data_IF_994730555605
#
_entry.id   IF_994730555605
#
_cell.length_a   1.000
_cell.length_b   1.000
_cell.length_c   1.000
_cell.angle_alpha   90.00
_cell.angle_beta   90.00
_cell.angle_gamma   90.00
#
_symmetry.space_group_name_H-M   'P 1'
#
loop_
_entity.id
_entity.type
_entity.pdbx_description
1 polymer ?
#
# COMPACT_ATOMS: atom_id res chain seq x y z
N UNK A 1 -21.61 5.61 -2.91
CA UNK A 1 -22.12 5.09 -2.20
C UNK A 1 -22.03 3.78 -1.65
N UNK A 2 -22.33 3.41 -0.62
CA UNK A 2 -21.98 2.25 -0.38
C UNK A 2 -22.40 0.74 -0.54
N UNK A 3 -21.75 -0.11 -1.52
CA UNK A 3 -22.54 -1.34 -2.06
C UNK A 3 -21.92 -2.58 -0.85
N UNK A 4 -22.95 -3.60 -1.15
CA UNK A 4 -23.36 -4.58 -0.41
C UNK A 4 -22.03 -6.03 -1.10
N UNK A 5 -22.86 -5.80 -2.45
CA UNK A 5 -21.36 -6.58 -3.17
C UNK A 5 -19.57 -6.41 -2.81
N UNK A 6 -19.28 -7.63 -2.32
CA UNK A 6 -17.57 -7.92 -1.55
C UNK A 6 -17.57 -7.13 -0.96
N UNK A 7 -18.49 -6.38 0.45
CA UNK A 7 -18.07 -5.64 1.42
C UNK A 7 -17.95 -6.13 2.16
N UNK A 8 -16.10 -5.96 3.03
CA UNK A 8 -15.63 -6.71 4.18
C UNK A 8 -16.52 -6.98 5.45
N UNK A 9 -16.95 -5.48 5.65
CA UNK A 9 -17.35 -5.90 6.74
C UNK A 9 -18.63 -6.96 7.27
N UNK A 10 -19.56 -6.07 6.19
CA UNK A 10 -20.51 -7.53 5.82
C UNK A 10 -20.85 -9.10 5.66
N UNK A 11 -19.22 -9.34 5.12
CA UNK A 11 -18.66 -10.79 4.74
C UNK A 11 -18.14 -11.18 6.05
N UNK A 12 -17.39 -9.99 7.24
CA UNK A 12 -17.32 -10.34 8.05
C UNK A 12 -18.63 -10.63 9.10
N UNK A 13 -19.55 -10.19 9.01
CA UNK A 13 -21.02 -10.39 9.89
C UNK A 13 -21.40 -11.68 9.74
N UNK A 14 -21.34 -11.78 7.70
CA UNK A 14 -22.34 -13.23 7.47
C UNK A 14 -21.32 -14.56 8.07
N UNK A 15 -20.17 -14.12 8.09
CA UNK A 15 -19.76 -15.72 9.19
C UNK A 15 -19.50 -15.77 9.95
N UNK A 16 -20.17 -14.52 11.12
CA UNK A 16 -20.41 -14.77 12.73
C UNK A 16 -21.89 -15.16 12.21
N UNK A 17 -22.89 -15.10 11.30
CA UNK A 17 -24.12 -15.47 11.60
C UNK A 17 -23.94 -17.35 11.34
N UNK A 18 -23.03 -17.22 10.37
CA UNK A 18 -22.78 -18.71 9.84
C UNK A 18 -22.19 -19.82 10.91
N UNK A 19 -20.74 -18.77 12.09
CA UNK A 19 -20.55 -19.02 13.10
C UNK A 19 -21.61 -19.80 14.24
N UNK A 20 -22.99 -18.90 14.43
CA UNK A 20 -23.90 -18.74 15.10
C UNK A 20 -24.74 -20.23 14.66
N UNK A 21 -25.24 -20.07 13.61
CA UNK A 21 -26.49 -20.84 13.12
C UNK A 21 -26.21 -22.07 12.40
N UNK A 22 -24.85 -22.05 11.62
CA UNK A 22 -24.82 -22.46 10.64
C UNK A 22 -24.48 -23.93 11.14
N UNK A 23 -24.68 -24.57 12.31
CA UNK A 23 -24.62 -25.70 12.39
C UNK A 23 -26.42 -26.30 12.77
N UNK A 24 -26.97 -25.59 12.50
CA UNK A 24 -28.52 -25.72 13.06
C UNK A 24 -29.47 -26.00 11.57
N UNK A 25 -28.68 -25.42 10.50
CA UNK A 25 -29.34 -25.34 9.16
C UNK A 25 -28.60 -25.71 8.39
N UNK A 26 -28.81 -26.15 7.20
CA UNK A 26 -27.65 -26.32 6.07
C UNK A 26 -28.04 -25.22 4.94
N UNK A 27 -27.31 -24.74 5.83
CA UNK A 27 -27.55 -22.97 4.67
C UNK A 27 -26.21 -22.73 3.23
N UNK A 28 -26.85 -22.62 2.34
CA UNK A 28 -25.74 -22.73 1.42
C UNK A 28 -25.67 -20.97 0.97
N UNK A 29 -26.46 -20.45 1.43
CA UNK A 29 -25.73 -19.20 0.56
C UNK A 29 -26.83 -17.83 2.01
N UNK A 30 -25.76 -17.22 1.92
CA UNK A 30 -26.08 -15.84 2.74
C UNK A 30 -26.58 -14.37 1.91
N UNK A 31 -27.38 -13.85 2.16
CA UNK A 31 -27.85 -12.52 2.29
C UNK A 31 -27.32 -11.81 2.64
N UNK A 32 -26.71 -10.51 2.26
CA UNK A 32 -26.32 -9.15 2.96
C UNK A 32 -26.95 -8.17 2.39
N UNK A 33 -27.58 -7.10 2.95
CA UNK A 33 -27.83 -5.89 2.83
C UNK A 33 -27.39 -4.46 3.12
N UNK A 34 -27.37 -3.45 2.81
CA UNK A 34 -27.00 -2.13 3.03
C UNK A 34 -28.25 -1.66 3.08
N UNK A 35 -28.73 -0.93 3.91
CA UNK A 35 -30.29 0.04 4.27
C UNK A 35 -29.68 1.44 4.33
N UNK A 36 -29.68 2.12 3.42
CA UNK A 36 -29.59 3.86 3.20
C UNK A 36 -30.70 4.21 2.88
N UNK A 37 -31.95 4.45 3.39
CA UNK A 37 -33.28 4.95 2.66
C UNK A 37 -33.17 6.40 2.27
N UNK A 38 -32.40 7.35 3.33
CA UNK A 38 -32.18 9.44 3.11
C UNK A 38 -31.57 9.43 2.50
N UNK A 39 -30.26 8.39 1.63
CA UNK A 39 -29.51 8.28 0.12
C UNK A 39 -30.34 7.59 -0.79
N UNK A 40 -32.16 6.93 -0.49
CA UNK A 40 -32.61 6.16 -1.74
C UNK A 40 -31.30 4.71 -2.37
N UNK A 41 -30.99 4.31 -1.26
CA UNK A 41 -29.68 3.35 -1.49
C UNK A 41 -30.44 1.73 -1.06
N UNK A 42 -30.62 0.98 -1.56
CA UNK A 42 -30.65 -0.40 -0.87
C UNK A 42 -29.65 -1.27 -1.65
N UNK A 43 -28.96 -1.83 -1.14
CA UNK A 43 -27.88 -3.06 -1.75
C UNK A 43 -28.05 -4.08 -1.11
N UNK A 44 -28.42 -5.13 -1.94
CA UNK A 44 -28.36 -6.73 -1.78
C UNK A 44 -27.70 -7.16 -2.42
N UNK A 45 -26.50 -8.38 -2.17
CA UNK A 45 -25.98 -8.86 -1.99
C UNK A 45 -26.17 -10.63 -1.13
N UNK A 46 -26.07 -11.43 -2.58
CA UNK A 46 -26.00 -12.83 -2.40
C UNK A 46 -25.11 -13.48 -2.03
N UNK A 47 -24.04 -14.24 -1.10
CA UNK A 47 -22.92 -15.06 -1.55
C UNK A 47 -23.04 -16.25 -1.10
N UNK A 48 -22.33 -17.41 -1.69
CA UNK A 48 -22.35 -18.99 -1.38
C UNK A 48 -21.39 -18.88 0.04
N UNK A 49 -22.36 -20.08 0.67
CA UNK A 49 -21.28 -20.16 1.86
C UNK A 49 -19.92 -20.46 1.12
N UNK A 50 -19.87 -21.69 0.62
CA UNK A 50 -18.35 -21.66 -0.19
C UNK A 50 -17.33 -20.64 -0.26
N UNK A 51 -17.99 -19.96 -0.87
CA UNK A 51 -16.97 -18.66 -1.83
C UNK A 51 -16.53 -17.85 -0.29
N UNK A 52 -17.14 -17.80 0.70
CA UNK A 52 -17.45 -16.83 2.01
C UNK A 52 -16.32 -18.11 2.76
N UNK A 53 -16.40 -18.67 3.33
CA UNK A 53 -15.39 -19.70 3.84
C UNK A 53 -14.21 -19.39 3.27
N UNK A 54 -14.20 -19.87 1.71
CA UNK A 54 -12.91 -19.66 1.16
C UNK A 54 -12.11 -17.49 1.63
N UNK A 55 -12.85 -17.19 1.12
CA UNK A 55 -12.09 -16.04 1.88
C UNK A 55 -11.70 -16.18 3.27
N UNK A 56 -12.61 -16.23 3.68
CA UNK A 56 -11.94 -16.47 4.97
C UNK A 56 -10.52 -17.49 5.43
N UNK A 57 -10.46 -18.29 4.84
CA UNK A 57 -9.27 -18.56 5.16
C UNK A 57 -8.52 -18.31 4.65
N UNK A 58 -8.23 -17.67 3.06
CA UNK A 58 -7.74 -17.39 2.42
C UNK A 58 -7.01 -15.66 2.57
N UNK A 59 -7.45 -14.98 3.70
CA UNK A 59 -8.08 -13.41 3.63
C UNK A 59 -7.58 -12.82 4.67
N UNK A 60 -8.91 -13.68 5.63
CA UNK A 60 -9.19 -13.04 7.29
C UNK A 60 -8.22 -13.61 7.75
N UNK A 61 -8.30 -15.08 7.87
CA UNK A 61 -7.38 -15.43 9.37
C UNK A 61 -5.81 -15.13 8.83
N UNK A 62 -5.38 -15.75 7.88
CA UNK A 62 -4.18 -14.92 7.58
C UNK A 62 -3.85 -13.10 8.17
N UNK A 63 -4.72 -12.18 7.78
CA UNK A 63 -4.69 -10.82 8.19
C UNK A 63 -4.81 -10.71 9.37
N UNK A 64 -5.70 -11.99 9.93
CA UNK A 64 -6.07 -11.12 11.53
C UNK A 64 -4.78 -11.77 12.49
N UNK A 65 -4.25 -12.74 11.80
CA UNK A 65 -2.69 -13.57 12.15
C UNK A 65 -1.30 -12.04 12.77
N UNK A 66 -1.67 -11.83 11.40
CA UNK A 66 -0.47 -10.26 11.31
C UNK A 66 -1.01 -9.36 11.80
N UNK A 67 -2.44 -9.12 12.40
CA UNK A 67 -2.70 -8.39 12.81
C UNK A 67 -2.71 -8.58 14.34
N UNK A 68 -3.11 -9.83 15.30
CA UNK A 68 -2.34 -10.37 16.27
C UNK A 68 -0.96 -10.18 16.41
N UNK A 69 -0.04 -10.57 15.69
CA UNK A 69 1.59 -10.49 15.95
C UNK A 69 1.93 -8.79 15.89
N UNK A 70 1.08 -7.92 15.18
CA UNK A 70 1.52 -6.49 15.20
C UNK A 70 2.58 -6.38 13.74
N UNK A 71 2.99 -7.58 13.23
CA UNK A 71 3.83 -6.90 12.31
C UNK A 71 3.59 -6.59 11.09
N UNK A 72 2.07 -5.96 10.57
CA UNK A 72 1.59 -5.42 10.03
C UNK A 72 2.02 -4.43 9.56
N UNK A 73 2.34 -3.83 7.96
CA UNK A 73 3.32 -2.88 7.99
C UNK A 73 2.38 -1.39 7.21
N UNK A 74 3.09 -0.65 7.94
CA UNK A 74 2.00 0.94 7.16
C UNK A 74 2.52 1.13 5.69
N UNK A 75 0.66 1.52 5.81
CA UNK A 75 0.56 2.06 4.06
C UNK A 75 0.00 2.98 3.95
N UNK A 76 0.10 4.31 3.20
CA UNK A 76 -0.32 5.14 3.22
C UNK A 76 -1.60 5.36 2.42
N UNK A 77 -2.85 5.67 3.14
CA UNK A 77 -4.12 5.21 1.79
C UNK A 77 -5.08 6.66 2.09
N UNK A 78 -6.37 6.94 1.85
CA UNK A 78 -7.26 7.49 2.09
C UNK A 78 -8.05 7.41 3.54
N UNK A 79 -7.70 6.82 4.35
CA UNK A 79 -7.73 6.12 6.08
C UNK A 79 -6.61 7.25 6.06
N UNK A 80 -5.71 7.89 5.81
CA UNK A 80 -4.98 8.51 6.73
C UNK A 80 -5.03 10.46 7.27
N UNK A 81 -6.41 10.39 6.61
CA UNK A 81 -7.18 11.47 6.51
C UNK A 81 -7.92 11.35 8.31
N UNK A 82 -7.78 10.06 9.20
CA UNK A 82 -8.94 9.62 10.14
C UNK A 82 -7.83 9.19 11.04
N UNK A 83 -6.46 8.94 10.47
CA UNK A 83 -5.23 7.99 11.48
C UNK A 83 -5.21 9.14 12.20
N UNK A 84 -4.39 8.86 13.59
CA UNK A 84 -3.96 9.67 14.80
C UNK A 84 -2.29 9.94 14.34
N UNK A 85 -1.73 8.69 13.33
CA UNK A 85 -0.16 8.69 13.42
C UNK A 85 -0.09 9.45 12.01
N UNK A 86 -1.53 10.17 11.36
CA UNK A 86 -1.08 10.99 10.18
C UNK A 86 -0.09 12.16 10.15
N UNK A 87 0.00 12.80 11.36
CA UNK A 87 1.27 14.03 11.41
C UNK A 87 2.25 13.45 11.76
N UNK A 88 3.07 11.90 12.15
CA UNK A 88 3.99 11.56 12.13
C UNK A 88 4.25 10.58 11.59
N UNK A 89 3.41 10.10 11.05
CA UNK A 89 3.77 8.53 10.04
C UNK A 89 5.10 8.60 9.02
N UNK A 90 6.39 8.16 9.02
CA UNK A 90 7.06 7.91 8.19
C UNK A 90 6.61 7.42 6.66
N UNK A 91 6.10 6.33 6.66
CA UNK A 91 5.85 5.68 5.42
C UNK A 91 4.98 6.77 4.40
N UNK A 92 3.56 7.46 5.09
CA UNK A 92 3.23 9.00 4.60
C UNK A 92 4.32 10.25 3.84
N UNK A 93 4.94 10.49 5.02
CA UNK A 93 5.92 11.29 4.82
C UNK A 93 6.61 10.97 3.59
N UNK A 94 7.29 10.06 2.92
CA UNK A 94 8.14 9.50 2.46
C UNK A 94 7.43 9.05 0.84
N UNK A 95 5.63 8.82 0.98
CA UNK A 95 4.86 8.87 -0.35
C UNK A 95 4.42 10.39 -0.46
N UNK A 96 4.61 11.17 0.33
CA UNK A 96 4.31 12.81 -0.26
C UNK A 96 5.67 13.44 -0.78
N UNK A 97 6.71 12.91 -0.16
CA UNK A 97 7.96 13.60 -0.59
C UNK A 97 8.44 12.51 -2.10
N UNK A 98 8.09 11.72 -2.46
CA UNK A 98 8.17 10.82 -3.69
C UNK A 98 7.82 11.26 -4.34
N UNK A 99 6.13 12.43 -4.11
CA UNK A 99 5.61 13.25 -5.42
C UNK A 99 6.21 14.30 -5.77
N UNK A 100 7.40 15.04 -4.63
CA UNK A 100 8.26 16.45 -4.58
C UNK A 100 9.44 15.49 -5.45
N UNK A 101 9.73 14.62 -5.67
CA UNK A 101 11.00 13.94 -6.37
C UNK A 101 10.60 14.25 -7.87
N UNK A 102 9.55 13.93 -8.26
CA UNK A 102 8.83 14.47 -9.61
C UNK A 102 8.89 15.60 -9.95
N UNK A 103 8.47 16.39 -9.27
CA UNK A 103 8.67 18.31 -9.39
C UNK A 103 9.99 18.85 -9.67
N UNK A 104 10.76 18.12 -8.70
CA UNK A 104 12.26 18.77 -8.53
C UNK A 104 13.35 17.56 -9.31
N UNK A 105 12.18 16.81 -10.28
CA UNK A 105 13.36 16.23 -11.18
C UNK A 105 13.84 16.85 -12.01
N UNK A 106 15.26 16.86 -11.95
CA UNK A 106 16.68 17.44 -12.76
C UNK A 106 16.31 17.53 -14.18
N UNK A 107 16.25 18.39 -15.08
CA UNK A 107 15.68 17.85 -16.59
C UNK A 107 16.75 16.77 -17.60
N UNK A 108 16.18 16.02 -18.34
CA UNK A 108 16.78 14.91 -19.04
C UNK A 108 18.52 15.59 -19.06
N UNK A 109 18.88 16.50 -20.04
CA UNK A 109 19.65 17.35 -19.89
C UNK A 109 20.24 18.23 -19.24
N UNK A 110 21.68 18.18 -18.74
CA UNK A 110 22.68 19.12 -18.20
C UNK A 110 21.67 20.36 -18.95
N UNK A 111 22.18 21.32 -17.57
CA UNK A 111 22.28 22.79 -18.24
C UNK A 111 23.38 23.29 -18.47
N UNK A 112 23.59 24.18 -19.22
CA UNK A 112 25.06 24.82 -19.51
C UNK A 112 25.71 25.03 -18.40
N UNK A 113 25.11 25.82 -17.17
CA UNK A 113 26.17 26.27 -16.24
C UNK A 113 26.10 24.59 -15.07
N UNK A 114 25.53 23.91 -15.17
CA UNK A 114 25.86 22.12 -14.46
C UNK A 114 27.26 21.94 -15.65
N UNK A 115 27.48 21.88 -16.97
CA UNK A 115 28.03 21.48 -17.62
C UNK A 115 29.35 22.74 -17.61
N UNK A 116 29.05 23.87 -17.48
CA UNK A 116 30.31 24.83 -16.58
C UNK A 116 31.08 24.26 -15.42
N UNK A 117 29.84 24.19 -14.56
CA UNK A 117 30.76 23.29 -12.79
C UNK A 117 31.51 22.24 -12.86
N UNK A 118 31.08 21.02 -13.91
CA UNK A 118 31.93 20.10 -14.10
C UNK A 118 33.18 20.59 -15.13
N UNK A 119 32.84 21.31 -15.87
CA UNK A 119 34.42 21.65 -16.70
C UNK A 119 35.09 21.86 -15.76
N UNK A 120 34.74 22.87 -14.57
CA UNK A 120 35.82 23.92 -13.69
C UNK A 120 36.65 22.49 -12.86
N UNK A 121 35.74 21.65 -12.61
CA UNK A 121 36.69 20.40 -11.71
C UNK A 121 37.11 19.10 -12.72
N UNK A 122 36.53 18.76 -13.71
CA UNK A 122 36.83 17.83 -14.77
C UNK A 122 38.65 17.88 -14.80
N UNK A 123 39.14 19.13 -14.94
CA UNK A 123 41.25 18.44 -14.36
C UNK A 123 41.15 17.97 -13.54
N UNK A 124 40.95 18.17 -12.17
CA UNK A 124 41.56 17.55 -10.88
C UNK A 124 40.77 15.84 -10.70
N UNK A 125 40.10 16.36 -11.33
CA UNK A 125 39.44 14.68 -11.10
C UNK A 125 40.22 14.03 -12.02
N UNK A 126 40.50 14.54 -13.55
CA UNK A 126 41.16 13.11 -14.40
C UNK A 126 42.69 13.17 -14.19
N UNK A 127 43.27 14.15 -13.13
CA UNK A 127 44.55 14.28 -12.87
C UNK A 127 44.61 13.16 -11.59
N UNK A 128 43.82 12.99 -10.18
CA UNK A 128 43.21 12.07 -9.67
C UNK A 128 42.60 10.86 -10.02
N UNK A 129 42.26 10.75 -11.34
CA UNK A 129 41.72 9.54 -11.90
C UNK A 129 42.98 8.65 -12.73
N UNK A 130 44.31 9.47 -13.23
CA UNK A 130 45.34 9.37 -13.53
C UNK A 130 46.26 8.63 -12.27
N UNK A 131 46.26 9.64 -11.62
CA UNK A 131 47.33 9.28 -9.92
C UNK A 131 46.93 7.59 -9.66
N UNK A 132 45.45 7.34 -9.29
CA UNK A 132 44.55 6.07 -9.11
C UNK A 132 45.31 4.85 -9.94
N UNK A 133 44.99 5.10 -11.54
CA UNK A 133 45.42 4.22 -12.47
C UNK A 133 46.88 3.51 -12.31
N UNK A 134 47.74 4.66 -12.07
CA UNK A 134 49.12 4.49 -12.20
C UNK A 134 49.48 3.67 -11.05
N UNK A 135 48.74 4.59 -9.72
CA UNK A 135 48.97 3.47 -8.79
C UNK A 135 48.99 2.06 -8.56
N UNK A 136 47.61 1.56 -9.26
CA UNK A 136 46.99 0.33 -9.24
C UNK A 136 47.57 -0.21 -9.67
N UNK A 137 48.62 0.16 -11.24
CA UNK A 137 49.52 -0.57 -11.88
C UNK A 137 50.87 -0.89 -11.39
N UNK A 138 51.65 0.34 -10.84
CA UNK A 138 52.43 -0.15 -9.70
C UNK A 138 52.67 -1.27 -8.65
N UNK A 139 51.07 -1.75 -8.73
CA UNK A 139 50.93 -2.82 -7.97
C UNK A 139 51.11 -4.03 -8.45
N UNK A 140 51.32 -4.06 -9.54
CA UNK A 140 50.90 -5.63 -10.66
C UNK A 140 52.48 -5.67 -11.28
#
# INVERSE_FOLDING_TARGET
>A
MVEAKHNPQLMLYALGALNAFGSLYDITEVAVTIFQPRRSNVSTWTIPVSELEAWAEQVVKPRAALAASGDGEFAPGEWCRFCKLSPTCRTRAEANLALAKHEFAPPAELTDAEIAQVLAQLPDLKAWAADVEAYALSLA
#
